data_IF_294157788421
#
_entry.id   IF_294157788421
#
_cell.length_a   1.000
_cell.length_b   1.000
_cell.length_c   1.000
_cell.angle_alpha   90.00
_cell.angle_beta   90.00
_cell.angle_gamma   90.00
#
_symmetry.space_group_name_H-M   'P 1'
#
loop_
_entity.id
_entity.type
_entity.pdbx_description
1 polymer ?
#
# COMPACT_ATOMS: atom_id res chain seq x y z
N UNK A 1 18.27 -5.36 5.56
CA UNK A 1 17.59 -6.16 4.14
C UNK A 1 18.25 -6.22 3.06
N UNK A 2 18.81 -6.86 2.15
CA UNK A 2 19.36 -7.00 0.89
C UNK A 2 17.94 -6.23 -0.43
N UNK A 3 18.97 -5.73 -1.24
CA UNK A 3 17.49 -5.26 -2.25
C UNK A 3 17.30 -6.55 -2.85
N UNK A 4 17.88 -7.45 -3.02
CA UNK A 4 17.67 -8.73 -3.79
C UNK A 4 16.49 -9.40 -3.23
N UNK A 5 16.40 -9.22 -1.76
CA UNK A 5 15.50 -10.23 -1.02
C UNK A 5 14.00 -9.55 -1.35
N UNK A 6 14.05 -8.40 -1.12
CA UNK A 6 12.93 -7.23 -1.58
C UNK A 6 12.83 -7.44 -3.83
N UNK A 7 13.43 -7.23 -4.46
CA UNK A 7 12.98 -7.91 -5.62
C UNK A 7 12.57 -9.02 -5.67
N UNK A 8 12.78 -10.29 -5.09
CA UNK A 8 12.55 -11.93 -4.79
C UNK A 8 10.73 -11.62 -4.45
N UNK A 9 11.00 -10.83 -3.62
CA UNK A 9 9.28 -11.14 -2.74
C UNK A 9 8.54 -10.18 -3.71
N UNK A 10 8.68 -8.89 -4.57
CA UNK A 10 8.18 -8.08 -5.73
C UNK A 10 8.12 -9.51 -6.54
N UNK A 11 8.59 -10.10 -7.18
CA UNK A 11 8.05 -10.86 -8.21
C UNK A 11 7.71 -12.27 -8.13
N UNK A 12 7.67 -12.90 -6.74
CA UNK A 12 7.11 -13.96 -6.30
C UNK A 12 5.37 -13.37 -5.97
N UNK A 13 5.42 -12.29 -5.42
CA UNK A 13 3.83 -11.33 -5.40
C UNK A 13 3.50 -11.26 -6.51
N UNK A 14 4.13 -10.52 -7.26
CA UNK A 14 3.16 -9.87 -8.76
C UNK A 14 2.87 -11.02 -9.47
N UNK A 15 3.73 -12.71 -9.45
CA UNK A 15 3.31 -13.45 -10.04
C UNK A 15 2.05 -14.52 -9.31
N UNK A 16 2.12 -14.56 -8.23
CA UNK A 16 1.61 -15.02 -7.47
C UNK A 16 -0.34 -14.96 -7.51
N UNK A 17 -0.17 -13.34 -6.96
CA UNK A 17 -2.01 -12.65 -6.80
C UNK A 17 -2.52 -12.88 -7.69
N UNK A 18 -2.54 -12.49 -9.54
CA UNK A 18 -3.47 -12.80 -10.50
C UNK A 18 -3.65 -14.34 -10.70
N UNK A 19 -2.83 -15.50 -10.26
CA UNK A 19 -2.70 -16.45 -10.91
C UNK A 19 -3.64 -17.30 -9.71
N UNK A 20 -3.55 -17.20 -8.32
CA UNK A 20 -4.55 -17.96 -7.04
C UNK A 20 -6.27 -17.27 -7.32
N UNK A 21 -6.30 -16.30 -7.28
CA UNK A 21 -7.75 -16.25 -7.47
C UNK A 21 -8.13 -16.57 -9.03
N UNK A 22 -7.27 -16.72 -9.97
CA UNK A 22 -8.33 -17.45 -11.00
C UNK A 22 -8.28 -18.49 -10.73
N UNK A 23 -6.70 -19.14 -10.88
CA UNK A 23 -7.14 -20.97 -10.10
C UNK A 23 -8.45 -21.66 -9.28
N UNK A 24 -8.67 -20.20 -8.22
CA UNK A 24 -9.82 -20.86 -7.00
C UNK A 24 -10.97 -20.70 -7.96
N UNK A 25 -10.98 -19.76 -8.69
CA UNK A 25 -12.78 -19.75 -9.85
C UNK A 25 -12.66 -20.62 -10.51
N UNK A 26 -11.51 -20.92 -10.94
CA UNK A 26 -12.31 -22.26 -11.85
C UNK A 26 -12.08 -23.94 -11.39
N UNK A 27 -12.06 -23.57 -10.46
CA UNK A 27 -12.86 -25.06 -9.04
C UNK A 27 -14.02 -24.94 -9.43
N UNK A 28 -14.72 -24.39 -9.74
CA UNK A 28 -16.45 -24.43 -9.98
C UNK A 28 -16.78 -24.50 -10.94
N UNK A 29 -18.20 -25.38 -11.06
CA UNK A 29 -18.94 -25.32 -12.42
C UNK A 29 -19.68 -24.45 -13.15
N UNK A 30 -19.68 -23.46 -13.67
CA UNK A 30 -20.53 -22.62 -14.37
C UNK A 30 -21.64 -22.94 -14.94
N UNK A 31 -22.81 -22.51 -15.20
CA UNK A 31 -23.26 -21.18 -14.67
C UNK A 31 -23.98 -22.18 -13.33
N UNK A 32 -24.31 -23.49 -12.74
CA UNK A 32 -24.47 -24.35 -11.75
C UNK A 32 -24.06 -23.76 -9.98
N UNK A 33 -22.94 -23.30 -10.44
CA UNK A 33 -22.41 -22.78 -9.08
C UNK A 33 -22.03 -21.74 -8.50
N UNK A 34 -22.91 -20.94 -9.67
CA UNK A 34 -22.45 -19.78 -9.37
C UNK A 34 -22.54 -19.15 -8.27
N UNK A 35 -23.90 -19.20 -6.98
CA UNK A 35 -23.89 -18.53 -5.99
C UNK A 35 -22.62 -19.08 -4.87
N UNK A 36 -22.28 -20.48 -4.68
CA UNK A 36 -20.86 -20.91 -4.19
C UNK A 36 -19.85 -19.85 -4.78
N UNK A 37 -19.61 -20.02 -6.16
CA UNK A 37 -18.50 -18.87 -6.33
C UNK A 37 -18.46 -17.77 -5.88
N UNK A 38 -19.68 -16.78 -5.63
CA UNK A 38 -19.60 -15.75 -4.97
C UNK A 38 -19.32 -15.36 -3.27
N UNK A 39 -20.09 -16.74 -2.76
CA UNK A 39 -19.61 -17.13 -1.31
C UNK A 39 -17.90 -17.42 -0.90
N UNK A 40 -17.58 -17.97 -2.36
CA UNK A 40 -15.66 -18.29 -2.20
C UNK A 40 -14.89 -17.03 -2.66
N UNK A 41 -15.65 -15.89 -3.35
CA UNK A 41 -14.71 -14.66 -3.53
C UNK A 41 -15.07 -13.34 -1.81
N UNK A 42 -16.32 -13.83 -1.36
CA UNK A 42 -16.61 -12.82 -0.04
C UNK A 42 -15.43 -13.64 0.86
N UNK A 43 -15.56 -15.01 1.16
CA UNK A 43 -15.10 -15.64 2.12
C UNK A 43 -13.18 -15.16 2.13
N UNK A 44 -12.94 -15.49 0.68
CA UNK A 44 -11.89 -14.83 0.05
C UNK A 44 -10.77 -13.50 0.61
N UNK A 45 -11.68 -12.63 0.27
CA UNK A 45 -11.71 -11.25 0.86
C UNK A 45 -11.53 -11.05 2.43
N UNK A 46 -12.40 -11.81 2.73
CA UNK A 46 -12.40 -11.70 4.21
C UNK A 46 -11.72 -11.99 4.85
N UNK A 47 -10.75 -13.18 4.81
CA UNK A 47 -9.31 -13.84 5.02
C UNK A 47 -8.24 -12.87 4.69
N UNK A 48 -8.25 -12.42 3.73
CA UNK A 48 -6.96 -11.16 3.44
C UNK A 48 -6.63 -9.73 3.97
N UNK A 49 -8.60 -9.57 4.50
CA UNK A 49 -8.43 -8.49 5.58
C UNK A 49 -7.90 -9.01 7.10
N UNK A 50 -8.65 -9.92 7.48
CA UNK A 50 -8.47 -10.34 8.84
C UNK A 50 -6.65 -10.85 8.77
N UNK A 51 -6.28 -11.29 7.57
CA UNK A 51 -4.95 -11.58 7.48
C UNK A 51 -3.84 -10.65 7.37
N UNK A 52 -4.12 -9.69 7.02
CA UNK A 52 -3.75 -7.94 6.93
C UNK A 52 -3.79 -7.78 8.45
N UNK A 53 -4.66 -7.93 8.93
CA UNK A 53 -5.00 -7.22 10.10
C UNK A 53 -4.01 -7.67 11.18
N UNK A 54 -4.37 -9.42 11.37
CA UNK A 54 -3.09 -10.13 12.31
C UNK A 54 -2.31 -9.70 12.50
N UNK A 55 -1.68 -9.91 10.67
CA UNK A 55 -0.03 -9.63 10.56
C UNK A 55 0.56 -8.14 10.60
N UNK A 56 -0.27 -7.03 10.88
CA UNK A 56 0.09 -5.97 10.89
C UNK A 56 -0.02 -5.57 12.61
N UNK A 57 -0.77 -6.30 13.54
CA UNK A 57 -0.66 -6.41 15.21
C UNK A 57 0.21 -7.77 15.48
N UNK A 58 0.54 -8.36 14.76
CA UNK A 58 1.29 -9.27 15.07
C UNK A 58 3.10 -9.16 14.99
N UNK A 59 3.12 -8.72 13.76
CA UNK A 59 4.78 -8.37 13.40
C UNK A 59 5.22 -7.35 14.07
N UNK A 60 5.18 -6.19 14.27
CA UNK A 60 5.39 -5.60 14.98
C UNK A 60 5.68 -5.64 16.46
N UNK A 61 5.01 -6.66 17.18
CA UNK A 61 4.76 -7.26 18.22
C UNK A 61 5.87 -8.07 18.95
N UNK A 62 6.25 -8.89 17.84
CA UNK A 62 7.02 -9.93 17.81
C UNK A 62 8.61 -9.90 17.35
N UNK A 63 8.68 -8.61 17.09
CA UNK A 63 9.94 -7.76 16.59
C UNK A 63 10.31 -7.06 17.90
N UNK A 64 9.10 -6.47 19.49
CA UNK A 64 9.71 -5.90 19.96
C UNK A 64 9.68 -7.20 21.11
N UNK A 65 9.10 -7.92 21.64
CA UNK A 65 9.27 -8.80 22.08
C UNK A 65 10.29 -9.69 22.91
N UNK A 66 11.08 -9.77 21.15
CA UNK A 66 12.81 -10.70 21.71
C UNK A 66 13.50 -9.55 21.24
N UNK A 67 14.27 -9.56 21.96
CA UNK A 67 16.05 -9.00 21.85
C UNK A 67 16.57 -9.90 20.68
N UNK A 68 16.88 -9.56 19.71
CA UNK A 68 18.04 -10.59 18.91
C UNK A 68 19.34 -9.92 18.69
N UNK A 69 20.90 -10.25 18.59
CA UNK A 69 21.88 -10.17 17.95
C UNK A 69 22.06 -8.84 18.79
N UNK A 70 22.01 -8.88 19.95
CA UNK A 70 22.23 -7.15 20.65
C UNK A 70 21.59 -6.19 20.74
N UNK A 71 20.79 -5.75 19.77
CA UNK A 71 19.25 -5.08 19.60
C UNK A 71 18.16 -5.06 20.26
N UNK A 72 17.99 -4.30 20.81
CA UNK A 72 16.14 -4.37 21.61
C UNK A 72 15.37 -4.37 20.58
N UNK A 73 15.44 -4.69 19.16
CA UNK A 73 14.32 -5.08 18.06
C UNK A 73 14.45 -6.47 17.41
N UNK A 74 13.94 -7.34 17.66
CA UNK A 74 14.54 -8.46 16.31
C UNK A 74 13.56 -8.79 15.06
N UNK A 75 14.06 -8.31 13.64
CA UNK A 75 14.01 -8.42 12.44
C UNK A 75 13.81 -9.49 12.14
N UNK A 76 14.76 -10.26 12.70
CA UNK A 76 14.74 -11.62 12.07
C UNK A 76 13.69 -12.46 12.33
N UNK A 77 13.49 -11.99 13.50
CA UNK A 77 11.67 -12.71 13.90
C UNK A 77 10.02 -11.98 13.09
N UNK A 78 10.65 -10.69 13.01
CA UNK A 78 9.33 -10.35 12.06
C UNK A 78 9.03 -10.63 11.14
N UNK A 79 10.34 -11.01 10.05
CA UNK A 79 10.58 -11.22 8.66
C UNK A 79 10.40 -12.96 8.04
N UNK A 80 10.50 -13.92 9.54
CA UNK A 80 10.99 -15.21 9.35
C UNK A 80 9.44 -15.59 9.80
N UNK A 81 8.32 -15.22 10.58
CA UNK A 81 7.00 -15.36 10.87
C UNK A 81 6.79 -15.41 9.48
N UNK A 82 6.25 -14.15 8.84
CA UNK A 82 5.71 -14.36 7.10
C UNK A 82 6.16 -15.38 5.93
N UNK A 83 7.56 -15.23 6.23
CA UNK A 83 8.25 -16.72 5.41
C UNK A 83 8.26 -17.93 5.91
N UNK A 84 7.81 -18.48 7.22
CA UNK A 84 7.29 -19.86 7.45
C UNK A 84 5.97 -20.17 7.14
N UNK A 85 4.84 -19.16 7.14
CA UNK A 85 3.47 -19.00 7.12
C UNK A 85 3.60 -19.19 5.57
N UNK A 86 4.53 -18.62 5.04
CA UNK A 86 4.45 -18.69 2.96
C UNK A 86 4.92 -20.21 2.94
N UNK A 87 5.61 -20.65 3.46
CA UNK A 87 5.95 -22.56 3.18
C UNK A 87 5.13 -23.38 3.96
N UNK A 88 4.70 -22.99 5.34
CA UNK A 88 3.42 -23.33 5.32
C UNK A 88 1.93 -23.62 4.10
N UNK A 89 1.90 -22.33 3.70
CA UNK A 89 0.71 -22.77 2.57
C UNK A 89 1.27 -22.65 1.00
N UNK A 90 2.68 -23.00 0.74
CA UNK A 90 3.13 -23.90 -0.31
C UNK A 90 2.89 -25.11 -0.43
N UNK A 91 3.23 -26.15 1.54
CA UNK A 91 2.90 -27.21 1.71
C UNK A 91 1.81 -27.93 1.30
N UNK A 92 0.67 -26.84 2.06
CA UNK A 92 -0.58 -26.69 1.91
C UNK A 92 -1.43 -26.92 0.51
N UNK A 93 -0.61 -26.14 -0.09
CA UNK A 93 -1.06 -25.91 -1.80
C UNK A 93 -0.72 -26.96 -2.85
N UNK A 94 0.61 -27.88 -2.25
CA UNK A 94 0.96 -28.81 -3.33
C UNK A 94 0.27 -29.53 -2.41
N UNK A 95 0.20 -30.64 -1.20
CA UNK A 95 -0.51 -31.61 -1.20
C UNK A 95 -2.15 -31.27 -1.76
N UNK A 96 -2.49 -29.96 -1.96
CA UNK A 96 -4.08 -29.92 -2.31
C UNK A 96 -4.19 -30.56 -3.82
N UNK A 97 -2.74 -30.76 -4.64
CA UNK A 97 -2.71 -31.00 -6.16
C UNK A 97 -3.51 -31.70 -6.55
N UNK A 98 -4.20 -33.35 -5.95
CA UNK A 98 -4.33 -33.86 -6.33
C UNK A 98 -6.05 -33.90 -6.45
N UNK A 99 -6.68 -32.94 -5.59
CA UNK A 99 -7.63 -32.51 -5.84
C UNK A 99 -8.33 -31.51 -6.84
N UNK A 100 -7.23 -30.78 -7.64
CA UNK A 100 -7.76 -29.40 -8.50
C UNK A 100 -7.98 -30.04 -9.62
N UNK A 101 -8.67 -29.05 -10.09
CA UNK A 101 -9.31 -29.37 -11.46
C UNK A 101 -7.87 -28.55 -12.36
N UNK A 102 -7.29 -29.10 -13.57
CA UNK A 102 -6.15 -28.51 -13.87
C UNK A 102 -7.04 -28.35 -15.71
N UNK A 103 -7.41 -27.12 -15.80
CA UNK A 103 -7.04 -26.68 -17.21
C UNK A 103 -6.39 -27.02 -18.19
N UNK A 104 -6.55 -26.88 -19.46
CA UNK A 104 -5.68 -27.17 -20.31
C UNK A 104 -5.49 -25.89 -21.05
N UNK A 105 -3.98 -25.79 -21.22
CA UNK A 105 -3.68 -24.23 -21.58
C UNK A 105 -4.47 -23.58 -22.60
N UNK A 106 -4.82 -22.13 -22.66
CA UNK A 106 -5.55 -21.41 -23.31
C UNK A 106 -5.05 -20.61 -24.74
N UNK A 107 -4.84 -20.49 -25.90
CA UNK A 107 -4.48 -19.46 -26.33
C UNK A 107 -3.63 -18.31 -25.87
N UNK A 108 -2.34 -17.74 -26.57
CA UNK A 108 -1.89 -16.53 -25.80
C UNK A 108 -2.29 -15.33 -26.31
N UNK A 109 -3.69 -15.06 -25.42
CA UNK A 109 -4.58 -13.56 -25.60
C UNK A 109 -3.47 -12.41 -25.53
N UNK A 110 -2.83 -12.03 -24.54
CA UNK A 110 -1.76 -10.98 -24.43
C UNK A 110 -1.34 -11.07 -25.62
N UNK A 111 -0.13 -12.11 -25.89
CA UNK A 111 0.37 -12.21 -26.94
C UNK A 111 0.03 -11.81 -28.36
N UNK A 112 -1.09 -11.90 -28.48
CA UNK A 112 -2.26 -11.68 -29.62
C UNK A 112 -2.62 -10.17 -29.40
N UNK A 113 -2.95 -9.53 -28.46
CA UNK A 113 -3.47 -8.55 -27.94
C UNK A 113 -2.09 -7.48 -28.41
N UNK A 114 -0.55 -7.79 -28.26
CA UNK A 114 0.07 -7.00 -28.31
C UNK A 114 0.50 -6.55 -29.88
N UNK A 115 0.47 -8.21 -30.62
CA UNK A 115 0.77 -8.05 -32.05
C UNK A 115 0.00 -6.94 -32.83
N UNK A 116 -1.55 -7.45 -32.55
CA UNK A 116 -2.50 -6.65 -33.29
C UNK A 116 -2.25 -4.94 -32.82
N UNK A 117 -1.88 -4.70 -31.68
CA UNK A 117 -2.18 -3.30 -31.55
C UNK A 117 -0.63 -3.11 -31.98
N UNK A 118 0.40 -3.48 -31.95
CA UNK A 118 1.34 -3.10 -32.75
C UNK A 118 1.54 -3.10 -33.92
N UNK A 119 0.74 -4.24 -35.06
CA UNK A 119 0.67 -4.39 -36.46
C UNK A 119 -0.76 -3.26 -36.76
N UNK A 120 -1.72 -2.71 -35.62
CA UNK A 120 -2.53 -1.82 -35.86
C UNK A 120 -1.76 -0.49 -35.85
N UNK A 121 -0.54 0.00 -35.04
CA UNK A 121 -0.48 1.18 -34.66
C UNK A 121 0.74 1.35 -35.95
N UNK A 122 1.32 0.23 -36.67
CA UNK A 122 2.47 0.24 -37.56
C UNK A 122 1.96 0.58 -38.84
N UNK A 123 0.85 -0.13 -39.40
CA UNK A 123 -0.61 0.21 -40.43
C UNK A 123 -0.87 1.64 -40.00
N UNK A 124 -0.87 2.58 -38.98
CA UNK A 124 -1.69 3.68 -39.01
C UNK A 124 -0.07 4.35 -39.51
N UNK A 125 0.87 4.00 -38.90
CA UNK A 125 1.96 5.15 -38.91
C UNK A 125 2.78 4.84 -40.32
N UNK A 126 2.67 3.92 -41.51
CA UNK A 126 3.08 3.75 -42.61
C UNK A 126 2.56 3.34 -43.65
N UNK A 127 0.82 4.00 -43.79
CA UNK A 127 0.14 4.72 -44.55
C UNK A 127 -0.74 5.47 -44.18
N UNK A 128 -0.25 6.53 -45.54
CA UNK A 128 -1.79 7.51 -45.80
C UNK A 128 -3.44 7.01 -45.91
N UNK A 129 -4.02 6.85 -44.77
CA UNK A 129 -5.27 6.48 -44.94
C UNK A 129 -6.22 6.71 -45.93
N UNK A 130 -7.02 5.27 -46.02
CA UNK A 130 -8.43 5.87 -47.22
C UNK A 130 -9.50 6.04 -45.47
N UNK A 131 -10.47 7.32 -45.74
CA UNK A 131 -11.31 7.72 -44.82
C UNK A 131 -12.53 6.74 -43.97
N UNK A 132 -12.63 5.84 -44.15
CA UNK A 132 -13.99 4.42 -44.18
C UNK A 132 -13.36 3.67 -42.54
N UNK A 133 -12.29 3.82 -41.94
CA UNK A 133 -12.56 3.42 -40.27
C UNK A 133 -12.06 4.52 -39.47
N UNK A 134 -13.56 3.89 -38.68
CA UNK A 134 -14.08 4.82 -37.76
C UNK A 134 -13.13 4.75 -36.01
N UNK A 135 -12.50 3.74 -36.25
CA UNK A 135 -11.50 3.12 -35.03
C UNK A 135 -10.06 2.97 -35.35
N UNK A 136 -8.88 3.66 -34.85
CA UNK A 136 -7.38 3.01 -35.30
C UNK A 136 -7.28 1.17 -34.92
N UNK A 137 -8.11 0.39 -34.08
CA UNK A 137 -8.09 -1.29 -34.03
C UNK A 137 -8.53 -1.85 -35.28
N UNK A 138 -9.60 -1.15 -36.52
CA UNK A 138 -9.88 -1.88 -37.33
C UNK A 138 -9.09 -1.85 -38.52
N UNK A 139 -7.18 -1.18 -38.66
CA UNK A 139 -6.43 -1.51 -39.74
C UNK A 139 -5.88 -3.20 -39.15
N UNK A 140 -6.57 -4.09 -37.84
CA UNK A 140 -6.07 -5.72 -38.11
C UNK A 140 -7.21 -6.29 -38.61
N UNK A 141 -8.09 -5.78 -38.86
CA UNK A 141 -9.25 -6.99 -39.03
C UNK A 141 -8.87 -7.73 -39.89
N UNK A 142 -7.82 -7.98 -40.74
CA UNK A 142 -7.22 -8.19 -42.46
C UNK A 142 -6.33 -9.58 -41.70
N UNK A 143 -5.95 -9.55 -40.45
CA UNK A 143 -5.13 -10.52 -40.06
C UNK A 143 -5.54 -11.28 -38.27
N UNK A 144 -6.24 -10.20 -37.99
CA UNK A 144 -7.07 -10.69 -36.54
C UNK A 144 -8.69 -10.69 -36.21
N UNK A 145 -9.25 -11.89 -35.70
CA UNK A 145 -10.39 -12.24 -35.50
C UNK A 145 -11.03 -10.62 -34.52
N UNK A 146 -12.73 -10.72 -35.36
CA UNK A 146 -12.81 -9.55 -35.16
C UNK A 146 -13.55 -9.34 -33.60
N UNK A 147 -13.98 -10.18 -33.22
CA UNK A 147 -14.27 -10.40 -31.79
C UNK A 147 -13.11 -9.74 -30.72
N UNK A 148 -11.93 -10.16 -31.34
CA UNK A 148 -11.17 -9.99 -30.40
C UNK A 148 -10.32 -7.83 -30.75
N UNK A 149 -10.84 -7.99 -31.92
CA UNK A 149 -10.57 -6.68 -32.70
C UNK A 149 -11.91 -5.48 -31.39
N UNK A 150 -13.03 -6.02 -31.03
CA UNK A 150 -13.93 -5.84 -30.48
C UNK A 150 -13.62 -5.33 -28.99
N UNK A 151 -13.25 -6.77 -28.38
CA UNK A 151 -12.85 -6.61 -26.62
C UNK A 151 -11.51 -5.75 -26.98
N UNK A 152 -10.78 -5.54 -27.50
CA UNK A 152 -9.80 -4.79 -27.66
C UNK A 152 -10.23 -3.19 -27.66
N UNK A 153 -11.06 -2.77 -28.12
CA UNK A 153 -11.61 -1.66 -28.28
C UNK A 153 -11.98 -1.30 -26.94
N UNK A 154 -12.60 -2.26 -26.18
CA UNK A 154 -13.71 -2.14 -24.86
C UNK A 154 -12.14 -1.68 -23.70
N UNK A 155 -11.57 -2.99 -23.72
CA UNK A 155 -10.32 -2.72 -23.19
C UNK A 155 -9.65 -1.10 -23.27
N UNK A 156 -9.33 -0.75 -24.33
CA UNK A 156 -8.61 0.70 -24.16
C UNK A 156 -9.34 1.69 -23.59
N UNK A 157 -10.99 1.51 -24.02
CA UNK A 157 -11.64 2.44 -23.50
C UNK A 157 -11.24 2.36 -22.01
N UNK A 158 -11.30 0.83 -21.04
CA UNK A 158 -11.29 1.38 -19.92
C UNK A 158 -9.76 1.39 -18.87
N UNK A 159 -8.85 1.31 -20.41
CA UNK A 159 -7.49 1.95 -19.59
C UNK A 159 -7.60 3.72 -19.63
N UNK A 160 -8.64 4.25 -20.46
CA UNK A 160 -8.63 5.49 -20.74
C UNK A 160 -8.96 5.79 -19.32
N UNK A 161 -10.30 5.21 -18.96
CA UNK A 161 -11.24 5.47 -17.52
C UNK A 161 -9.84 5.25 -16.50
N UNK A 162 -9.06 3.98 -16.40
CA UNK A 162 -8.22 3.67 -15.27
C UNK A 162 -7.13 4.83 -15.33
N UNK A 163 -6.87 5.67 -15.99
CA UNK A 163 -5.51 6.89 -15.72
C UNK A 163 -5.59 7.73 -14.68
N UNK A 164 -7.19 8.01 -14.48
CA UNK A 164 -6.36 9.09 -12.93
C UNK A 164 -6.29 7.60 -11.67
N UNK A 165 -6.55 6.78 -11.94
CA UNK A 165 -6.07 5.35 -11.01
C UNK A 165 -5.04 5.60 -10.05
N UNK A 166 -3.95 5.29 -11.07
CA UNK A 166 -2.22 5.87 -10.24
C UNK A 166 -2.13 7.20 -9.08
N UNK A 167 -2.65 7.66 -9.81
CA UNK A 167 -2.83 8.73 -8.47
C UNK A 167 -3.36 8.67 -7.31
N UNK A 168 -4.53 7.75 -7.01
CA UNK A 168 -5.15 7.98 -5.94
C UNK A 168 -4.01 6.28 -5.07
N UNK A 169 -3.96 5.72 -5.73
CA UNK A 169 -2.94 5.00 -5.70
C UNK A 169 -1.44 5.54 -5.07
N UNK A 170 -1.02 6.43 -5.45
CA UNK A 170 0.52 6.94 -5.06
C UNK A 170 -0.16 7.74 -3.99
N UNK A 171 -1.41 8.00 -3.89
CA UNK A 171 -1.69 8.71 -2.49
C UNK A 171 -2.01 7.48 -1.43
N UNK A 172 -2.46 6.61 -1.98
CA UNK A 172 -2.67 5.20 -0.82
C UNK A 172 -1.97 4.59 0.02
N UNK A 173 -0.57 4.38 -0.75
CA UNK A 173 0.34 4.24 -0.57
C UNK A 173 1.60 4.51 0.24
N UNK A 174 1.35 6.24 0.30
CA UNK A 174 2.10 7.21 0.87
C UNK A 174 1.59 6.78 2.86
N UNK A 175 0.56 5.93 2.56
CA UNK A 175 0.20 5.80 4.17
C UNK A 175 0.99 4.61 4.96
N UNK A 176 1.70 3.68 3.65
CA UNK A 176 2.60 2.41 4.46
C UNK A 176 3.87 3.50 5.21
N UNK A 177 4.22 4.64 4.64
CA UNK A 177 5.73 5.39 4.47
C UNK A 177 5.77 6.61 5.31
N UNK A 178 4.96 7.44 4.12
CA UNK A 178 5.04 8.96 5.17
C UNK A 178 4.05 8.87 6.35
N UNK A 179 2.97 8.37 6.31
CA UNK A 179 2.05 8.35 7.75
C UNK A 179 2.80 8.03 8.71
N UNK A 180 3.59 6.44 8.44
CA UNK A 180 4.46 5.82 9.76
C UNK A 180 5.66 6.88 10.13
N UNK A 181 6.47 7.41 9.22
CA UNK A 181 7.01 8.39 9.62
C UNK A 181 6.76 9.53 10.46
N UNK A 182 5.08 10.67 9.89
CA UNK A 182 4.49 11.13 10.71
C UNK A 182 3.96 10.91 11.75
N UNK A 183 3.70 10.07 12.53
CA UNK A 183 3.22 8.98 13.38
C UNK A 183 4.51 8.63 14.69
N UNK A 184 5.76 8.48 13.78
CA UNK A 184 7.20 8.60 14.64
C UNK A 184 7.37 9.57 15.59
N UNK A 185 6.75 10.84 15.09
CA UNK A 185 7.07 11.60 15.82
C UNK A 185 5.46 12.48 16.95
N UNK A 186 4.62 11.81 16.80
CA UNK A 186 3.47 12.13 17.61
C UNK A 186 3.90 11.36 18.92
N UNK A 187 2.85 11.45 19.61
CA UNK A 187 2.72 10.69 21.39
C UNK A 187 2.17 9.41 20.49
N UNK A 188 2.31 8.62 20.88
CA UNK A 188 2.66 7.03 20.87
C UNK A 188 1.13 5.95 22.37
N UNK A 189 1.47 7.12 23.40
CA UNK A 189 0.99 6.39 24.15
C UNK A 189 -0.89 6.54 24.29
N UNK A 190 -1.30 5.54 24.40
CA UNK A 190 -2.94 5.49 24.21
C UNK A 190 -3.42 4.04 25.37
N UNK A 191 -3.91 4.99 26.12
CA UNK A 191 -4.13 3.82 27.61
C UNK A 191 -3.08 3.17 28.56
N UNK A 192 -2.73 4.10 28.39
CA UNK A 192 -0.85 3.82 29.32
C UNK A 192 -0.63 2.51 28.26
N UNK A 193 -0.55 2.34 27.12
CA UNK A 193 0.05 1.35 26.09
C UNK A 193 1.08 2.03 25.05
N UNK A 194 2.25 1.93 24.83
CA UNK A 194 2.60 2.43 23.86
C UNK A 194 3.11 1.92 22.59
N UNK A 195 2.01 2.62 21.71
CA UNK A 195 1.50 1.95 20.08
C UNK A 195 3.28 2.49 19.48
N UNK A 196 3.20 1.35 18.30
CA UNK A 196 4.08 1.39 17.51
C UNK A 196 3.85 2.28 16.92
N UNK A 197 4.37 3.16 15.69
CA UNK A 197 4.48 3.97 14.73
C UNK A 197 3.59 2.75 13.77
N UNK A 198 3.99 1.99 13.22
CA UNK A 198 3.85 0.93 12.12
C UNK A 198 3.09 0.22 12.11
N UNK A 199 2.13 0.17 13.35
CA UNK A 199 1.09 -0.30 13.69
C UNK A 199 -0.08 0.65 13.55
N UNK A 200 0.06 1.87 12.75
CA UNK A 200 -0.87 2.55 12.59
C UNK A 200 -1.84 2.09 11.39
N UNK A 201 -1.26 1.47 10.66
CA UNK A 201 -1.77 0.46 9.53
C UNK A 201 -2.39 -0.54 9.60
N UNK A 202 -2.54 -1.20 10.98
CA UNK A 202 -4.18 -2.30 11.18
C UNK A 202 -5.30 -1.48 10.94
N UNK A 203 -5.46 -0.39 11.13
CA UNK A 203 -6.82 0.73 11.13
C UNK A 203 -7.34 0.47 9.87
N UNK A 204 -6.25 0.29 8.97
CA UNK A 204 -7.01 -0.30 7.49
C UNK A 204 -7.50 -1.02 7.43
N UNK A 205 -7.01 -2.24 7.43
CA UNK A 205 -8.16 -3.50 7.37
C UNK A 205 -9.21 -3.32 7.80
N UNK A 206 -8.98 -2.90 9.74
CA UNK A 206 -9.85 -2.82 9.98
C UNK A 206 -11.25 -2.32 10.00
N UNK A 207 -11.00 -0.88 9.21
CA UNK A 207 -12.28 0.00 8.75
C UNK A 207 -12.48 -0.63 7.45
N UNK A 208 -11.84 -1.21 6.56
CA UNK A 208 -12.50 -2.11 5.48
C UNK A 208 -13.50 -3.32 5.96
N UNK A 209 -13.06 -4.03 7.17
CA UNK A 209 -13.82 -4.71 7.60
C UNK A 209 -15.66 -4.12 8.59
N UNK A 210 -15.36 -3.11 8.97
CA UNK A 210 -16.65 -2.02 9.14
C UNK A 210 -17.07 -1.40 7.99
N UNK A 211 -16.25 -0.81 7.55
CA UNK A 211 -16.98 0.41 6.72
C UNK A 211 -17.86 -0.42 5.28
N UNK A 212 -17.29 -1.69 4.84
CA UNK A 212 -17.95 -2.64 3.46
C UNK A 212 -19.36 -3.10 3.97
N UNK A 213 -19.49 -3.68 5.20
CA UNK A 213 -20.80 -3.96 5.34
C UNK A 213 -21.71 -2.83 5.88
N UNK A 214 -21.70 -2.04 6.22
CA UNK A 214 -21.87 -0.41 6.87
C UNK A 214 -22.11 -0.02 5.36
N UNK A 215 -21.46 0.33 4.20
CA UNK A 215 -21.65 0.57 2.71
C UNK A 215 -22.34 0.07 2.13
N UNK A 216 -22.25 -1.23 1.90
CA UNK A 216 -23.57 -2.50 1.55
C UNK A 216 -24.53 -2.34 1.62
N UNK A 217 -25.05 -2.68 2.85
CA UNK A 217 -26.16 -2.56 3.67
C UNK A 217 -27.21 -1.30 4.26
N UNK A 218 -26.31 -0.65 4.50
CA UNK A 218 -26.89 0.98 4.96
C UNK A 218 -26.65 1.80 4.17
N UNK A 219 -25.76 2.10 3.49
CA UNK A 219 -25.18 3.73 2.88
C UNK A 219 -25.67 3.43 1.77
N UNK A 220 -25.17 2.74 0.65
CA UNK A 220 -25.95 2.48 -0.54
C UNK A 220 -27.21 1.89 -0.87
N UNK A 221 -27.71 1.26 -0.10
CA UNK A 221 -29.89 1.11 0.04
C UNK A 221 -30.11 2.48 0.35
N UNK A 222 -29.76 3.50 1.47
CA UNK A 222 -29.55 4.91 1.36
C UNK A 222 -29.95 5.81 0.07
N UNK A 223 -28.80 5.74 -0.28
CA UNK A 223 -28.10 6.70 -1.16
C UNK A 223 -29.16 6.66 -2.50
N UNK A 224 -29.36 4.82 -2.63
CA UNK A 224 -30.22 4.64 -3.93
C UNK A 224 -31.84 5.20 -3.83
N UNK A 225 -32.87 4.99 -2.41
CA UNK A 225 -33.53 5.62 -2.40
C UNK A 225 -33.83 7.13 -2.60
N UNK A 226 -32.53 7.43 -2.63
CA UNK A 226 -32.39 9.17 -2.67
C UNK A 226 -32.40 9.69 -3.72
N UNK A 227 -31.89 8.48 -4.93
CA UNK A 227 -31.55 8.46 -6.41
C UNK A 227 -30.32 9.48 -6.12
N UNK A 228 -29.50 9.45 -5.33
CA UNK A 228 -27.90 9.89 -5.25
C UNK A 228 -26.65 8.35 -5.25
N UNK A 229 -25.70 8.76 -5.89
CA UNK A 229 -24.77 7.65 -5.77
C UNK A 229 -25.17 6.49 -6.90
N UNK A 230 -26.03 6.10 -7.67
CA UNK A 230 -26.58 5.34 -8.33
C UNK A 230 -25.31 4.80 -9.47
N UNK A 231 -24.71 5.66 -10.04
CA UNK A 231 -23.53 5.14 -11.00
C UNK A 231 -22.23 4.63 -10.23
N UNK A 232 -21.68 3.71 -10.69
CA UNK A 232 -20.27 3.51 -10.01
C UNK A 232 -18.85 4.14 -10.02
N UNK A 233 -19.39 5.46 -11.20
CA UNK A 233 -18.19 6.51 -11.35
C UNK A 233 -18.66 7.24 -10.49
N UNK A 234 -19.52 7.41 -10.09
CA UNK A 234 -19.90 8.71 -9.08
C UNK A 234 -18.94 8.09 -8.16
N UNK A 235 -19.26 6.72 -6.87
CA UNK A 235 -18.26 6.00 -6.33
C UNK A 235 -17.03 6.24 -6.45
N UNK A 236 -16.85 6.57 -7.19
CA UNK A 236 -15.06 5.74 -7.71
C UNK A 236 -14.92 7.73 -7.75
N UNK A 237 -15.58 8.46 -7.57
CA UNK A 237 -15.02 10.19 -7.96
C UNK A 237 -15.23 10.34 -6.39
N UNK A 238 -15.96 10.39 -5.71
CA UNK A 238 -16.37 11.04 -4.22
C UNK A 238 -15.55 9.69 -3.51
N UNK A 239 -14.89 8.65 -3.82
CA UNK A 239 -14.00 7.92 -2.68
C UNK A 239 -12.10 8.40 -3.07
N UNK A 240 -12.24 9.13 -4.78
CA UNK A 240 -11.31 10.05 -4.73
C UNK A 240 -10.93 11.70 -4.52
N UNK A 241 -12.30 12.13 -3.88
CA UNK A 241 -12.30 13.28 -3.37
C UNK A 241 -11.71 13.31 -1.80
N UNK A 242 -12.63 12.37 -1.48
CA UNK A 242 -12.30 12.16 -0.11
C UNK A 242 -10.81 11.34 0.21
N UNK A 243 -10.14 10.70 -0.39
CA UNK A 243 -8.49 10.64 -0.43
C UNK A 243 -7.84 12.19 -0.55
N UNK A 244 -8.08 12.59 -1.42
CA UNK A 244 -7.30 14.36 -1.15
C UNK A 244 -7.53 14.65 0.09
N UNK A 245 -8.83 14.71 0.58
CA UNK A 245 -9.49 15.88 1.64
C UNK A 245 -8.30 14.81 3.20
N UNK A 246 -8.59 13.37 3.03
CA UNK A 246 -7.53 13.25 4.04
C UNK A 246 -6.27 13.33 4.21
N UNK A 247 -5.61 13.73 2.72
CA UNK A 247 -4.11 14.20 2.67
C UNK A 247 -4.29 15.77 2.96
N UNK A 248 -5.30 16.54 2.55
CA UNK A 248 -4.80 17.86 3.07
C UNK A 248 -4.55 17.88 4.97
N UNK A 249 -5.76 16.86 5.32
CA UNK A 249 -5.66 16.94 6.64
C UNK A 249 -4.75 15.83 7.54
N UNK A 250 -3.86 15.24 6.44
CA UNK A 250 -2.54 14.94 7.11
C UNK A 250 -1.41 15.89 6.93
N UNK A 251 -1.45 16.68 5.80
CA UNK A 251 -0.91 18.12 5.33
C UNK A 251 -0.83 18.86 6.62
N UNK A 252 -2.45 19.47 7.18
CA UNK A 252 -2.75 20.15 8.09
C UNK A 252 -1.80 19.82 9.53
N UNK A 253 -1.75 18.20 10.23
CA UNK A 253 -1.50 17.92 10.64
C UNK A 253 0.51 17.70 10.92
N UNK A 254 0.83 17.74 9.74
CA UNK A 254 2.32 18.45 9.54
C UNK A 254 2.71 19.46 10.04
N UNK A 255 2.14 20.40 9.78
CA UNK A 255 2.24 21.63 9.91
C UNK A 255 2.15 22.02 11.16
N UNK A 256 1.42 21.24 12.31
CA UNK A 256 1.37 21.08 13.53
C UNK A 256 2.68 21.17 13.81
N UNK A 257 2.80 19.62 14.09
CA UNK A 257 3.95 18.86 14.02
C UNK A 257 5.46 19.72 13.62
N UNK A 258 5.76 20.54 12.66
CA UNK A 258 6.73 20.95 12.68
C UNK A 258 6.91 22.39 13.58
N UNK A 259 6.15 22.91 14.37
CA UNK A 259 6.37 23.65 15.20
C UNK A 259 6.93 23.19 16.38
N UNK A 260 6.81 21.59 16.57
CA UNK A 260 7.16 20.61 17.63
C UNK A 260 8.87 20.45 17.22
N UNK A 261 9.28 20.40 16.06
CA UNK A 261 10.37 20.16 15.26
C UNK A 261 11.72 21.05 15.95
N UNK A 262 13.03 20.26 16.28
CA UNK A 262 13.97 20.76 16.68
C UNK A 262 14.25 21.82 15.44
N UNK A 263 13.99 23.44 15.27
CA UNK A 263 15.03 23.93 14.15
C UNK A 263 16.40 23.81 13.83
N UNK A 264 16.30 23.60 12.67
CA UNK A 264 17.80 23.01 12.01
C UNK A 264 18.60 24.27 12.06
N UNK A 265 20.16 24.45 13.08
CA UNK A 265 20.71 25.18 12.76
C UNK A 265 21.48 25.98 11.33
N UNK A 266 21.14 27.58 11.37
CA UNK A 266 21.74 27.77 10.02
C UNK A 266 23.27 27.35 9.87
N UNK A 267 22.92 27.98 8.23
CA UNK A 267 24.87 27.93 7.98
C UNK A 267 26.17 28.22 9.06
N UNK A 268 26.82 27.99 9.46
CA UNK A 268 27.45 28.30 10.67
C UNK A 268 27.30 28.28 11.92
N UNK A 269 26.52 28.08 12.26
CA UNK A 269 25.59 27.24 13.57
C UNK A 269 25.26 25.43 13.66
N UNK A 270 26.26 25.71 14.97
CA UNK A 270 25.87 23.76 15.47
C UNK A 270 24.87 24.02 16.30
N UNK A 271 23.84 23.16 16.33
CA UNK A 271 23.09 22.69 17.42
C UNK A 271 23.46 21.37 18.72
N UNK A 272 23.60 21.29 19.92
CA UNK A 272 23.29 19.80 20.57
C UNK A 272 21.82 19.68 21.18
N UNK A 273 21.23 18.67 20.86
CA UNK A 273 20.17 18.24 21.64
C UNK A 273 20.36 17.66 22.57
N UNK A 274 20.01 17.76 23.94
CA UNK A 274 20.14 16.65 24.79
C UNK A 274 18.81 16.38 25.25
N UNK A 275 18.44 15.13 25.24
CA UNK A 275 16.60 14.76 25.33
C UNK A 275 17.08 13.91 26.91
N UNK A 276 16.39 13.90 28.20
CA UNK A 276 16.55 13.19 28.75
C UNK A 276 15.45 12.09 29.13
N UNK A 277 15.71 11.00 29.02
CA UNK A 277 14.72 9.44 28.69
C UNK A 277 14.13 9.33 29.75
N UNK A 278 15.39 9.48 30.81
CA UNK A 278 14.77 8.69 31.86
C UNK A 278 13.62 9.39 33.22
N UNK A 279 13.28 8.85 33.85
CA UNK A 279 12.23 9.22 34.97
C UNK A 279 12.92 10.13 35.70
N UNK A 280 13.87 10.31 36.27
CA UNK A 280 14.63 11.14 37.40
C UNK A 280 15.62 12.45 36.36
N UNK A 281 15.48 13.57 37.19
CA UNK A 281 15.83 15.20 36.60
C UNK A 281 17.85 14.87 36.41
N UNK A 282 18.46 15.09 35.64
CA UNK A 282 19.66 14.85 34.86
C UNK A 282 20.92 16.43 35.22
N UNK A 283 21.58 16.02 35.98
CA UNK A 283 22.52 17.60 36.22
C UNK A 283 23.68 17.44 34.90
N UNK A 284 23.56 18.40 33.82
CA UNK A 284 24.65 18.07 33.10
C UNK A 284 25.52 19.46 33.19
N UNK A 285 26.49 19.07 33.28
CA UNK A 285 27.95 20.27 33.45
C UNK A 285 28.30 20.03 31.86
N UNK A 286 28.36 21.44 31.52
CA UNK A 286 28.97 21.71 30.35
C UNK A 286 29.87 22.72 30.52
N UNK A 287 31.28 22.68 29.65
CA UNK A 287 32.48 23.19 30.15
C UNK A 287 31.93 24.88 29.40
N UNK A 288 30.96 24.96 28.53
CA UNK A 288 30.87 26.30 27.75
C UNK A 288 29.50 27.25 28.47
N UNK A 289 28.56 26.62 29.03
CA UNK A 289 27.49 26.99 29.78
C UNK A 289 27.46 26.44 30.78
N UNK A 290 27.32 26.71 32.20
CA UNK A 290 27.57 26.18 33.83
C UNK A 290 26.65 25.24 33.72
N UNK A 291 26.36 24.60 35.11
CA UNK A 291 25.47 23.37 35.42
C UNK A 291 23.63 23.41 35.21
N UNK A 292 23.63 22.73 34.27
CA UNK A 292 22.11 23.49 33.92
C UNK A 292 21.29 21.60 34.06
N UNK A 293 20.25 21.82 34.81
CA UNK A 293 19.34 20.54 35.54
C UNK A 293 18.29 20.15 34.40
N UNK A 294 18.27 19.21 33.70
CA UNK A 294 17.45 18.71 32.74
C UNK A 294 16.51 17.46 33.59
N UNK A 295 15.27 17.91 33.62
CA UNK A 295 14.32 17.31 34.06
C UNK A 295 13.60 15.76 33.20
N UNK A 296 12.80 15.04 33.74
CA UNK A 296 12.62 14.25 32.82
C UNK A 296 11.80 14.51 31.75
N UNK A 297 12.04 13.82 30.52
CA UNK A 297 11.56 13.96 29.11
C UNK A 297 11.53 15.53 28.77
N UNK A 298 12.61 15.78 28.99
CA UNK A 298 12.89 17.56 28.80
C UNK A 298 13.86 17.09 28.11
N UNK A 299 13.54 18.16 27.01
CA UNK A 299 15.05 18.62 25.64
C UNK A 299 15.53 20.18 26.08
N UNK A 300 16.82 19.83 26.55
CA UNK A 300 18.08 21.12 26.40
C UNK A 300 18.39 21.08 24.56
N UNK A 301 18.17 22.24 24.56
CA UNK A 301 19.08 22.82 23.03
C UNK A 301 19.71 23.76 23.44
N UNK A 302 21.16 23.70 23.14
CA UNK A 302 22.27 24.37 23.03
C UNK A 302 22.90 24.76 21.89
N UNK A 303 22.63 26.26 21.62
CA UNK A 303 23.45 26.56 19.80
C UNK A 303 25.04 26.55 20.03
N UNK A 304 25.67 26.23 19.36
CA UNK A 304 27.24 26.23 19.55
C UNK A 304 27.52 27.17 18.30
N UNK A 305 27.91 28.43 18.19
CA UNK A 305 27.94 29.46 17.26
C UNK A 305 29.95 28.89 16.68
N UNK A 306 29.85 28.44 15.62
CA UNK A 306 31.51 28.04 15.39
C UNK A 306 32.24 29.63 15.24
N UNK A 307 33.34 29.75 16.44
CA UNK A 307 34.57 30.67 15.97
C UNK A 307 35.33 30.27 15.34
N UNK A 308 35.55 30.58 13.66
CA UNK A 308 36.30 30.33 13.11
C UNK A 308 37.96 30.58 13.71
N UNK A 309 38.75 29.40 14.43
CA UNK A 309 39.94 30.10 15.02
C UNK A 309 40.72 30.41 13.54
N UNK A 310 40.86 30.86 12.69
CA UNK A 310 42.06 30.92 12.09
C UNK A 310 43.82 31.13 12.69
N UNK A 311 43.97 29.68 12.90
CA UNK A 311 45.65 29.47 13.33
C UNK A 311 46.40 30.50 12.59
N UNK A 312 47.40 31.57 12.54
CA UNK A 312 47.81 32.32 12.25
C UNK A 312 49.41 31.89 12.38
#
# INVERSE_FOLDING_TARGET
MSGLGLLLIAIGTGGLKPCVAAFGAEQFRLPEQRALLRYFFSLFYFTINLGGFIGMTLTPVLRKAVTCFGDDTCYALGFGFPALLMVLSILLFVLGKTFYKLKTPKRNIMLEFVQCSWCALLARLRRRAPKHHHHWLDYGKQDFDSKLIQDMKVVFAILLLFVPLPIFWSLFDQQGSRWTFQASHMDGNLFGSQIVPDQMQVINPLMVLVLIPLFDKLLYPLCEKAQLLTNPLHRMVIGGMTAGLAFVGAGILELVLERSYPDLPGKHQGSLNVVNTLPCSLVLYSPFSNTRVLEAAKLLRQQLLGSYYRES
#
